data_IF_597292693238
#
_entry.id   IF_597292693238
#
_cell.length_a   1.000
_cell.length_b   1.000
_cell.length_c   1.000
_cell.angle_alpha   90.00
_cell.angle_beta   90.00
_cell.angle_gamma   90.00
#
_symmetry.space_group_name_H-M   'P 1'
#
loop_
_entity.id
_entity.type
_entity.pdbx_description
1 polymer ?
#
# COMPACT_ATOMS: atom_id res chain seq x y z
N UNK A 1 -11.13 0.79 -23.55
CA UNK A 1 -10.68 2.51 -23.64
C UNK A 1 -10.40 3.05 -24.74
N UNK A 2 -9.10 1.97 -25.03
CA UNK A 2 -8.53 2.43 -26.05
C UNK A 2 -8.66 2.09 -27.59
N UNK A 3 -9.36 1.21 -27.62
CA UNK A 3 -10.64 0.85 -29.07
C UNK A 3 -11.25 2.38 -29.27
N UNK A 4 -11.90 2.80 -28.10
CA UNK A 4 -12.70 3.45 -28.13
C UNK A 4 -12.31 5.25 -28.27
N UNK A 5 -10.87 5.34 -27.73
CA UNK A 5 -10.60 6.58 -28.19
C UNK A 5 -9.57 6.35 -29.43
N UNK A 6 -9.62 5.27 -29.95
CA UNK A 6 -9.29 5.24 -31.43
C UNK A 6 -10.02 5.35 -32.48
N UNK A 7 -11.48 5.04 -32.39
CA UNK A 7 -12.50 5.39 -32.91
C UNK A 7 -13.36 6.99 -32.95
N UNK A 8 -12.46 7.18 -32.02
CA UNK A 8 -13.56 8.94 -31.37
C UNK A 8 -11.85 9.71 -31.65
N UNK A 9 -10.87 9.83 -32.19
CA UNK A 9 -9.73 10.61 -32.34
C UNK A 9 -9.07 10.68 -31.25
N UNK A 10 -9.23 10.73 -30.36
CA UNK A 10 -8.91 11.20 -28.99
C UNK A 10 -7.40 10.55 -28.41
N UNK A 11 -6.66 11.57 -28.29
CA UNK A 11 -5.37 11.32 -27.44
C UNK A 11 -5.02 10.80 -26.09
N UNK A 12 -4.36 9.60 -25.70
CA UNK A 12 -4.14 8.92 -24.32
C UNK A 12 -2.79 9.31 -24.09
N UNK A 13 -2.38 9.56 -22.93
CA UNK A 13 -1.52 9.41 -22.29
C UNK A 13 -1.64 8.34 -20.70
N UNK A 14 -0.28 7.48 -20.88
CA UNK A 14 -0.71 6.35 -19.79
C UNK A 14 0.54 7.09 -18.74
N UNK A 15 -0.13 6.33 -17.87
CA UNK A 15 0.89 6.71 -16.88
C UNK A 15 0.49 5.52 -15.83
N UNK A 16 2.17 4.79 -15.56
CA UNK A 16 2.62 4.05 -14.38
C UNK A 16 3.16 4.31 -13.00
N UNK A 17 2.54 3.84 -12.02
CA UNK A 17 2.76 4.38 -11.03
C UNK A 17 3.69 4.05 -9.97
N UNK A 18 4.95 4.16 -9.91
CA UNK A 18 6.11 3.04 -9.13
C UNK A 18 5.61 3.06 -7.73
N UNK A 19 5.37 1.73 -7.08
CA UNK A 19 4.74 1.32 -5.54
C UNK A 19 3.69 1.87 -5.63
N UNK A 20 2.66 2.23 -6.20
CA UNK A 20 0.93 2.60 -5.92
C UNK A 20 0.48 2.21 -4.73
N UNK A 21 0.68 0.75 -4.48
CA UNK A 21 0.43 0.52 -3.14
C UNK A 21 0.79 1.04 -1.85
N UNK A 22 2.12 1.72 -1.31
CA UNK A 22 2.88 1.97 -0.87
C UNK A 22 2.15 3.49 -0.49
N UNK A 23 1.33 4.16 -1.26
CA UNK A 23 0.34 5.73 -1.14
C UNK A 23 -0.82 5.22 -0.69
N UNK A 24 -1.45 3.90 -0.83
CA UNK A 24 -2.85 3.61 -0.59
C UNK A 24 -2.87 4.32 1.28
N UNK A 25 -3.76 4.72 1.49
CA UNK A 25 -4.12 5.23 2.96
C UNK A 25 -4.94 4.34 3.62
N UNK A 26 -4.05 3.37 4.80
CA UNK A 26 -4.64 2.72 5.47
C UNK A 26 -6.08 3.46 6.39
N UNK A 27 -7.13 3.08 6.02
CA UNK A 27 -8.03 2.87 6.86
C UNK A 27 -8.35 2.35 8.40
N UNK A 28 -8.04 1.38 8.74
CA UNK A 28 -8.17 0.74 9.45
C UNK A 28 -6.86 0.32 10.19
N UNK A 29 -5.80 -0.05 11.08
CA UNK A 29 -4.98 -0.37 12.03
C UNK A 29 -4.71 -2.11 11.74
N UNK A 30 -3.11 -2.18 11.07
CA UNK A 30 -3.30 -3.61 10.40
C UNK A 30 -1.88 -4.15 11.18
N UNK A 31 -1.81 -5.21 12.06
CA UNK A 31 -0.87 -5.74 13.14
C UNK A 31 -0.45 -6.75 11.94
N UNK A 32 0.81 -6.98 11.85
CA UNK A 32 1.34 -8.46 11.20
C UNK A 32 2.29 -8.88 12.29
N UNK A 33 2.60 -10.18 11.89
CA UNK A 33 4.12 -10.73 12.97
C UNK A 33 5.42 -10.15 12.22
N UNK A 34 6.31 -9.96 12.41
CA UNK A 34 7.60 -9.82 12.52
C UNK A 34 8.14 -10.50 11.50
N UNK A 35 8.53 -10.42 9.69
CA UNK A 35 9.24 -10.73 9.02
C UNK A 35 10.57 -11.49 9.65
N UNK A 36 10.31 -12.63 8.68
CA UNK A 36 11.60 -13.56 9.10
C UNK A 36 12.89 -13.24 8.95
N UNK A 37 13.26 -12.17 8.32
CA UNK A 37 14.36 -11.14 7.84
C UNK A 37 14.50 -10.36 8.96
N UNK A 38 13.90 -10.21 9.82
CA UNK A 38 13.40 -9.15 11.22
C UNK A 38 14.24 -9.73 12.31
N UNK A 39 14.26 -10.56 12.55
CA UNK A 39 13.78 -11.80 13.31
C UNK A 39 14.99 -11.20 14.61
N UNK A 40 15.87 -10.87 14.50
CA UNK A 40 16.91 -10.04 15.57
C UNK A 40 16.44 -8.80 15.65
N UNK A 41 15.21 -8.03 15.82
CA UNK A 41 14.51 -7.36 16.53
C UNK A 41 13.75 -7.82 17.59
N UNK A 42 13.69 -8.95 17.77
CA UNK A 42 12.93 -9.76 18.64
C UNK A 42 13.88 -10.09 19.69
N UNK A 43 15.06 -10.77 19.34
CA UNK A 43 16.10 -11.31 20.43
C UNK A 43 16.02 -9.18 20.75
N UNK A 44 16.42 -8.59 20.29
CA UNK A 44 16.29 -7.31 21.08
C UNK A 44 15.16 -6.61 22.14
N UNK A 45 14.00 -6.85 21.49
CA UNK A 45 13.07 -6.50 22.23
C UNK A 45 13.00 -7.44 23.43
N UNK A 46 12.81 -8.45 23.09
CA UNK A 46 12.88 -9.72 24.32
C UNK A 46 14.53 -9.41 25.70
N UNK A 47 15.37 -9.10 24.92
CA UNK A 47 16.11 -8.75 26.10
C UNK A 47 15.94 -7.71 26.98
N UNK A 48 14.91 -6.24 25.90
CA UNK A 48 14.41 -5.33 26.83
C UNK A 48 13.06 -5.43 28.01
N UNK A 49 12.74 -6.86 27.72
CA UNK A 49 11.96 -7.26 28.53
C UNK A 49 10.11 -7.18 27.62
N UNK A 50 10.32 -7.03 26.48
CA UNK A 50 9.08 -7.06 25.75
C UNK A 50 8.91 -8.44 24.73
N UNK A 51 7.74 -9.30 25.16
CA UNK A 51 7.72 -10.48 24.81
C UNK A 51 6.80 -10.64 23.74
N UNK A 52 6.22 -9.32 23.85
CA UNK A 52 4.74 -9.84 22.68
C UNK A 52 5.10 -8.58 21.62
N UNK A 53 5.99 -8.59 20.42
CA UNK A 53 5.74 -7.78 19.39
C UNK A 53 5.47 -7.86 18.29
N UNK A 54 4.38 -7.11 17.94
CA UNK A 54 3.83 -6.73 15.76
C UNK A 54 4.25 -5.71 15.58
N UNK A 55 4.41 -5.77 14.14
CA UNK A 55 4.49 -4.65 13.12
C UNK A 55 3.35 -4.16 13.20
N UNK A 56 2.91 -2.79 13.22
CA UNK A 56 2.05 -2.12 13.02
C UNK A 56 2.37 -1.76 11.49
N UNK A 57 1.58 -1.78 10.77
CA UNK A 57 1.63 -1.11 9.32
C UNK A 57 1.08 0.33 8.94
N UNK A 58 2.28 1.12 8.68
CA UNK A 58 1.73 2.67 8.59
C UNK A 58 1.43 3.10 7.57
N UNK A 59 1.21 2.20 6.12
CA UNK A 59 1.09 2.39 4.62
C UNK A 59 1.23 0.68 4.03
N UNK A 60 -0.36 0.97 3.25
CA UNK A 60 -0.49 -0.41 2.26
C UNK A 60 0.53 -0.67 1.84
N UNK A 61 1.00 -2.30 1.90
CA UNK A 61 2.06 -3.47 1.37
C UNK A 61 1.45 -4.29 0.21
N UNK A 62 2.19 -4.25 -0.49
CA UNK A 62 1.94 -4.90 -2.03
C UNK A 62 1.88 -6.72 -0.99
N UNK A 63 0.84 -7.37 -1.38
CA UNK A 63 0.72 -8.95 -0.55
C UNK A 63 -0.98 -8.53 0.21
N UNK A 64 -1.37 -7.14 0.98
CA UNK A 64 -2.68 -6.77 1.41
C UNK A 64 -4.02 -7.61 0.34
N UNK A 65 -4.82 -7.88 0.49
CA UNK A 65 -5.80 -8.36 0.06
C UNK A 65 -6.47 -6.93 -0.42
N UNK A 66 -6.45 -5.79 0.48
CA UNK A 66 -7.12 -4.94 0.25
C UNK A 66 -6.31 -3.49 -0.23
N UNK A 67 -5.08 -3.62 -0.66
CA UNK A 67 -3.69 -2.93 -0.91
C UNK A 67 -4.02 -1.89 -2.38
N UNK A 68 -4.87 -2.63 -3.23
CA UNK A 68 -5.80 -2.35 -4.35
C UNK A 68 -7.19 -1.09 -4.12
N UNK A 69 -7.42 -1.73 -3.27
CA UNK A 69 -8.71 -0.91 -2.92
C UNK A 69 -8.59 0.84 -2.48
N UNK A 70 -7.29 0.72 -1.30
CA UNK A 70 -6.90 1.31 -0.69
C UNK A 70 -5.76 2.15 -1.60
N UNK A 71 -5.17 2.05 -2.71
CA UNK A 71 -4.82 3.17 -3.39
C UNK A 71 -5.91 3.56 -4.46
N UNK A 72 -6.76 2.71 -5.07
CA UNK A 72 -7.83 3.07 -5.65
C UNK A 72 -8.41 4.41 -5.24
N UNK A 73 -9.22 4.17 -3.66
CA UNK A 73 -9.46 5.32 -3.57
C UNK A 73 -8.84 6.57 -3.05
N UNK A 74 -7.43 6.50 -2.71
CA UNK A 74 -6.38 7.48 -2.10
C UNK A 74 -6.29 8.32 -3.62
N UNK A 75 -5.91 7.76 -4.84
CA UNK A 75 -6.10 8.48 -6.24
C UNK A 75 -6.96 8.95 -6.92
N UNK A 76 -8.21 8.77 -6.31
CA UNK A 76 -9.60 9.02 -6.85
C UNK A 76 -9.59 10.30 -6.06
N UNK A 77 -9.89 10.14 -4.80
CA UNK A 77 -9.84 11.15 -3.95
C UNK A 77 -9.06 12.38 -4.26
N UNK A 78 -7.98 12.29 -4.23
CA UNK A 78 -7.02 13.18 -4.94
C UNK A 78 -7.29 14.10 -6.15
N UNK A 79 -7.30 13.08 -7.30
CA UNK A 79 -7.52 13.30 -8.48
C UNK A 79 -9.13 14.15 -8.80
N UNK A 80 -9.74 13.90 -8.02
CA UNK A 80 -11.21 15.13 -7.26
C UNK A 80 -10.73 16.05 -6.61
N UNK A 81 -9.74 16.30 -5.84
CA UNK A 81 -9.70 17.48 -5.48
C UNK A 81 -8.75 18.55 -5.85
N UNK A 82 -8.19 18.04 -7.00
CA UNK A 82 -7.44 19.20 -8.03
C UNK A 82 -8.23 19.75 -8.77
#
# INVERSE_FOLDING_TARGET
MLAKCSAEGIEIEQCDVDTAFLYGKLEEEIYMELPEGLRELLELAEAEGEDDVDCMLLQSLSGLKQASRFWNETIDKHLKSM
#
